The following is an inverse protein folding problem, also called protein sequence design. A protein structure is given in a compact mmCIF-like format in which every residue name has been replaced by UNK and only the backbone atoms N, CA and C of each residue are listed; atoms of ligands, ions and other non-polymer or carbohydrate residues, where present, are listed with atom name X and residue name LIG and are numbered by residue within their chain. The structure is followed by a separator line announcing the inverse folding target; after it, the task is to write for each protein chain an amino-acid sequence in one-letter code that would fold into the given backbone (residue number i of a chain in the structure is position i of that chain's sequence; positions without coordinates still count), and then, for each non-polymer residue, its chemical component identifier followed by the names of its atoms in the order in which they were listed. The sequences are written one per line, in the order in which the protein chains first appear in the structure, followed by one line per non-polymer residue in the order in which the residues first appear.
data_IF_615697415334
#
_entry.id   IF_615697415334
#
_cell.length_a   1.000
_cell.length_b   1.000
_cell.length_c   1.000
_cell.angle_alpha   90.00
_cell.angle_beta   90.00
_cell.angle_gamma   90.00
#
_symmetry.space_group_name_H-M   'P 1'
#
loop_
_entity.id
_entity.type
_entity.pdbx_description
1 polymer ?
#
# COMPACT_ATOMS: atom_id res chain seq x y z
N UNK A 1 -10.10 17.52 23.33
CA UNK A 1 -10.98 16.54 22.43
C UNK A 1 -10.49 15.07 22.77
N UNK A 2 -11.39 14.04 22.68
CA UNK A 2 -10.64 12.70 22.83
C UNK A 2 -11.38 11.94 21.87
N UNK A 3 -10.76 11.16 20.89
CA UNK A 3 -10.98 10.15 19.69
C UNK A 3 -10.48 8.96 20.16
N UNK A 4 -11.23 7.71 20.09
CA UNK A 4 -10.43 6.01 19.88
C UNK A 4 -10.39 5.52 18.77
N UNK A 5 -10.26 4.79 18.12
CA UNK A 5 -10.62 4.56 16.95
C UNK A 5 -9.23 3.68 16.60
N UNK A 6 -9.20 2.99 15.48
CA UNK A 6 -8.01 2.06 14.65
C UNK A 6 -7.33 2.81 13.94
N UNK A 7 -6.09 2.81 14.52
CA UNK A 7 -4.85 3.62 14.11
C UNK A 7 -4.64 2.87 12.44
N UNK A 8 -4.11 3.95 11.54
CA UNK A 8 -4.03 3.19 9.98
C UNK A 8 -2.73 4.76 9.92
N UNK A 9 -1.59 3.62 9.64
CA UNK A 9 -0.17 3.83 9.51
C UNK A 9 -0.04 3.85 7.46
N UNK A 10 0.14 4.85 6.63
CA UNK A 10 -0.16 4.48 5.20
C UNK A 10 0.90 6.07 4.68
N UNK A 11 1.74 5.23 3.97
CA UNK A 11 2.73 6.55 2.95
C UNK A 11 2.93 7.91 3.97
N UNK A 12 3.75 7.49 5.49
CA UNK A 12 4.10 8.38 6.43
C UNK A 12 3.44 9.17 7.08
N UNK A 13 1.60 8.79 6.84
CA UNK A 13 0.61 9.29 7.64
C UNK A 13 0.09 8.67 8.54
N UNK A 14 -0.37 8.75 9.93
CA UNK A 14 -1.26 8.44 10.50
C UNK A 14 -2.87 8.97 10.47
N UNK A 15 -3.33 8.16 10.69
CA UNK A 15 -4.91 7.91 10.78
C UNK A 15 -5.96 7.86 11.94
N UNK A 16 -6.77 7.41 12.59
CA UNK A 16 -7.37 7.26 13.17
C UNK A 16 -9.11 7.62 12.50
N UNK A 17 -9.97 6.01 12.30
CA UNK A 17 -11.26 6.38 11.65
C UNK A 17 -10.84 7.29 10.99
N UNK A 18 -10.48 7.42 9.58
CA UNK A 18 -10.02 8.16 8.62
C UNK A 18 -9.86 9.61 8.84
N UNK A 19 -9.73 9.92 10.18
CA UNK A 19 -9.40 11.22 10.36
C UNK A 19 -7.79 11.13 10.28
N UNK A 20 -6.97 12.33 9.78
CA UNK A 20 -6.06 12.58 9.53
C UNK A 20 -5.12 12.83 10.69
N UNK A 21 -3.71 12.28 11.49
CA UNK A 21 -3.46 12.97 12.66
C UNK A 21 -1.93 13.79 12.32
N UNK A 22 -1.99 14.96 12.81
CA UNK A 22 -0.83 15.93 12.96
C UNK A 22 -0.38 16.39 14.22
N UNK A 23 0.80 16.55 14.12
CA UNK A 23 1.48 16.98 15.47
C UNK A 23 2.21 18.39 15.58
N UNK A 24 2.13 19.19 16.45
CA UNK A 24 2.71 20.78 16.60
C UNK A 24 4.13 20.41 16.70
N UNK A 25 4.98 20.75 16.05
CA UNK A 25 6.56 20.38 15.60
C UNK A 25 6.93 21.56 15.45
N UNK A 26 8.66 21.82 15.81
CA UNK A 26 9.14 23.32 14.98
C UNK A 26 9.73 22.59 13.94
N UNK A 27 9.39 20.90 13.27
CA UNK A 27 9.99 20.48 12.29
C UNK A 27 8.46 20.66 11.17
N UNK A 28 9.14 20.92 9.73
CA UNK A 28 8.30 21.09 8.95
C UNK A 28 7.25 19.99 8.43
N UNK A 29 7.56 18.70 8.83
CA UNK A 29 6.77 17.65 9.04
C UNK A 29 5.96 17.24 9.88
N UNK A 30 4.55 18.26 9.99
CA UNK A 30 4.15 17.69 11.04
C UNK A 30 2.96 16.42 10.94
N UNK A 31 2.93 15.57 10.13
CA UNK A 31 2.12 14.11 9.52
C UNK A 31 3.15 13.13 10.10
N UNK A 32 4.83 12.79 9.43
CA UNK A 32 5.85 12.08 9.80
C UNK A 32 5.97 12.13 11.59
N UNK A 33 5.56 13.49 12.09
CA UNK A 33 5.81 13.60 13.36
C UNK A 33 4.99 13.07 14.30
N UNK A 34 3.33 13.22 13.85
CA UNK A 34 2.76 12.25 14.12
C UNK A 34 2.40 10.60 14.22
N UNK A 35 3.49 10.28 12.91
CA UNK A 35 3.27 9.27 12.85
C UNK A 35 4.43 8.17 13.57
N UNK A 36 5.78 9.15 13.82
CA UNK A 36 7.03 8.80 14.63
C UNK A 36 6.10 8.60 16.45
N UNK A 37 5.43 9.99 16.46
CA UNK A 37 4.55 10.06 18.15
C UNK A 37 4.19 8.85 18.28
N UNK A 38 3.29 8.32 17.55
CA UNK A 38 2.66 7.25 17.72
C UNK A 38 3.11 5.87 17.48
N UNK A 39 4.37 5.18 16.98
CA UNK A 39 5.56 4.64 16.99
C UNK A 39 6.45 4.76 18.34
N UNK A 40 6.33 6.05 18.82
CA UNK A 40 7.00 5.79 19.98
C UNK A 40 5.99 5.97 21.39
N UNK A 41 4.69 5.67 21.48
CA UNK A 41 4.09 5.40 22.28
C UNK A 41 3.82 3.73 22.17
N UNK A 42 4.40 2.97 21.29
CA UNK A 42 3.97 1.46 21.29
C UNK A 42 2.78 1.41 20.32
N UNK A 43 2.30 2.22 19.11
CA UNK A 43 1.04 2.08 18.49
C UNK A 43 0.96 1.81 17.05
N UNK A 44 0.70 0.35 16.75
CA UNK A 44 1.13 0.31 15.82
C UNK A 44 0.15 0.20 14.25
N UNK A 45 0.15 0.50 12.87
CA UNK A 45 -0.97 -0.02 12.10
C UNK A 45 -1.90 -1.35 12.45
N UNK A 46 -3.01 -0.49 12.85
CA UNK A 46 -4.32 -1.94 13.30
C UNK A 46 -5.00 -1.64 14.72
N UNK A 47 -3.52 -1.29 15.52
CA UNK A 47 -4.36 -1.04 16.95
C UNK A 47 -5.04 -0.14 17.26
N UNK A 48 -5.65 -0.76 18.31
CA UNK A 48 -6.75 0.32 18.78
C UNK A 48 -6.20 1.49 19.96
N UNK A 49 -6.34 2.89 19.49
CA UNK A 49 -5.70 3.90 20.22
C UNK A 49 -6.68 5.15 20.71
N UNK A 50 -6.46 5.13 21.73
CA UNK A 50 -7.41 6.48 22.18
C UNK A 50 -6.20 7.79 22.35
N UNK A 51 -6.60 8.97 21.44
CA UNK A 51 -5.73 9.86 20.93
C UNK A 51 -6.63 11.35 21.43
N UNK A 52 -5.64 12.28 22.13
CA UNK A 52 -6.18 13.14 22.43
C UNK A 52 -6.04 14.33 22.44
N UNK A 53 -6.25 15.76 21.94
CA UNK A 53 -5.98 16.82 20.97
C UNK A 53 -6.70 17.78 20.64
N UNK A 54 -6.97 18.33 19.61
CA UNK A 54 -7.74 19.28 18.73
C UNK A 54 -7.92 19.22 17.58
N UNK A 55 -9.13 19.10 17.20
CA UNK A 55 -9.54 19.11 15.49
C UNK A 55 -9.45 20.39 14.86
N UNK A 56 -8.24 20.41 13.93
CA UNK A 56 -8.35 22.12 12.85
C UNK A 56 -8.40 21.62 11.69
N UNK A 57 -9.15 22.17 10.94
CA UNK A 57 -9.40 22.21 9.76
C UNK A 57 -9.49 20.60 8.70
N UNK A 58 -10.21 19.65 9.71
CA UNK A 58 -10.40 18.37 9.43
C UNK A 58 -8.92 17.27 9.42
N UNK A 59 -8.07 17.89 10.35
CA UNK A 59 -6.66 17.15 10.66
C UNK A 59 -7.20 16.92 12.54
N UNK A 60 -6.94 16.72 13.15
CA UNK A 60 -6.48 15.88 14.31
C UNK A 60 -4.85 15.97 14.49
N UNK A 61 -4.84 17.31 15.55
CA UNK A 61 -3.88 17.48 16.32
C UNK A 61 -3.74 16.52 17.55
N UNK A 62 -2.78 15.82 17.47
CA UNK A 62 -2.26 14.75 18.73
C UNK A 62 -1.58 15.34 20.06
N UNK A 63 -2.10 15.50 20.90
CA UNK A 63 -1.02 15.80 22.04
C UNK A 63 -0.72 14.54 22.99
N UNK A 64 -1.82 13.42 22.88
CA UNK A 64 -1.51 12.05 23.54
C UNK A 64 -2.07 11.37 22.76
N UNK A 65 -1.50 10.38 22.90
CA UNK A 65 -1.92 8.80 22.28
C UNK A 65 -1.54 7.50 23.46
N UNK A 66 -2.80 6.91 23.38
CA UNK A 66 -2.68 5.36 24.66
C UNK A 66 -3.44 4.30 23.23
N UNK A 67 -2.06 3.18 23.59
CA UNK A 67 -2.82 1.99 23.06
C UNK A 67 -3.72 1.65 24.15
N UNK A 68 -5.26 0.94 23.21
CA UNK A 68 -6.46 0.94 24.44
C UNK A 68 -6.76 -1.13 23.46
N UNK A 69 -7.99 -1.45 24.61
CA UNK A 69 -7.81 -2.82 23.83
C UNK A 69 -8.60 -2.61 22.57
N UNK A 70 -8.54 -3.92 22.16
CA UNK A 70 -9.06 -3.90 20.89
C UNK A 70 -10.44 -4.02 20.21
N UNK A 71 -11.04 -4.44 22.15
CA UNK A 71 -12.67 -3.85 22.14
C UNK A 71 -13.12 -2.94 22.01
N UNK A 72 -12.99 -1.86 22.22
CA UNK A 72 -13.01 -0.06 22.66
C UNK A 72 -13.18 0.12 20.90
N UNK A 73 -12.16 0.08 19.78
CA UNK A 73 -11.96 -0.41 18.33
C UNK A 73 -13.03 -1.00 17.90
N UNK A 74 -13.82 -2.05 18.30
CA UNK A 74 -14.64 -3.23 17.80
C UNK A 74 -16.13 -2.33 17.84
N UNK A 75 -16.50 -1.70 17.18
CA UNK A 75 -17.65 -1.02 16.51
C UNK A 75 -17.28 -1.94 14.93
N UNK A 76 -18.71 -2.16 14.44
CA UNK A 76 -18.90 -3.04 13.75
C UNK A 76 -18.26 -3.39 12.16
N UNK A 77 -16.96 -3.28 12.33
CA UNK A 77 -16.08 -3.39 11.18
C UNK A 77 -14.73 -4.14 11.22
N UNK A 78 -15.09 -5.18 11.78
CA UNK A 78 -14.06 -6.24 12.19
C UNK A 78 -14.48 -7.30 11.01
N UNK A 79 -15.17 -7.62 10.27
CA UNK A 79 -15.82 -9.05 9.61
C UNK A 79 -14.53 -8.86 8.01
N UNK A 80 -14.11 -7.76 8.24
CA UNK A 80 -13.41 -8.05 6.56
C UNK A 80 -11.97 -7.40 6.65
N UNK A 81 -11.06 -8.19 7.44
CA UNK A 81 -9.50 -8.28 7.49
C UNK A 81 -9.03 -9.45 7.35
N UNK A 82 -9.59 -10.44 7.30
CA UNK A 82 -9.27 -12.17 7.39
C UNK A 82 -8.89 -12.61 5.93
N UNK A 83 -8.73 -11.84 5.08
CA UNK A 83 -8.11 -12.12 3.60
C UNK A 83 -6.51 -11.15 3.64
N UNK A 84 -5.26 -11.39 4.17
CA UNK A 84 -4.34 -11.31 3.57
C UNK A 84 -3.23 -11.99 4.62
N UNK A 85 -3.15 -13.47 4.65
CA UNK A 85 -2.32 -14.28 5.02
C UNK A 85 -2.05 -14.86 4.10
N UNK A 86 -1.24 -14.94 2.73
CA UNK A 86 -0.58 -16.19 2.37
C UNK A 86 0.73 -15.40 1.10
N UNK A 87 1.62 -15.25 2.29
CA UNK A 87 2.80 -14.83 1.61
C UNK A 87 3.59 -15.65 2.61
N UNK A 88 4.08 -17.03 2.08
CA UNK A 88 5.58 -17.60 2.36
C UNK A 88 5.20 -19.33 1.82
N UNK A 89 6.04 -19.37 0.75
CA UNK A 89 6.94 -20.79 1.06
C UNK A 89 6.46 -22.09 0.45
N UNK A 90 6.79 -22.66 -0.52
CA UNK A 90 7.04 -24.06 -0.72
C UNK A 90 8.17 -23.65 -1.69
N UNK A 91 9.19 -24.26 -1.78
CA UNK A 91 10.63 -24.82 -1.87
C UNK A 91 10.39 -26.32 -2.21
N UNK A 92 10.67 -26.80 -3.70
CA UNK A 92 11.30 -27.93 -3.60
C UNK A 92 10.40 -29.37 -3.07
N UNK A 93 10.04 -30.22 -4.49
CA UNK A 93 9.91 -31.56 -5.20
C UNK A 93 8.93 -31.94 -5.91
N UNK A 94 9.98 -31.99 -7.59
CA UNK A 94 9.34 -32.56 -8.29
C UNK A 94 9.12 -33.95 -8.07
N UNK A 95 8.82 -35.23 -8.38
CA UNK A 95 7.96 -35.77 -9.36
C UNK A 95 6.47 -36.79 -9.37
N UNK A 96 5.25 -36.76 -10.47
CA UNK A 96 5.20 -38.21 -11.23
C UNK A 96 4.43 -37.48 -12.20
N UNK A 97 3.99 -38.01 -13.58
CA UNK A 97 3.04 -38.99 -13.98
C UNK A 97 1.83 -38.23 -15.15
N UNK A 98 2.45 -37.70 -15.93
CA UNK A 98 1.33 -37.14 -17.23
C UNK A 98 0.08 -37.86 -17.24
N UNK A 99 -1.07 -36.91 -17.80
CA UNK A 99 -2.09 -37.11 -18.31
C UNK A 99 -2.57 -35.81 -19.44
N UNK A 100 -2.93 -36.44 -20.68
CA UNK A 100 -3.11 -35.86 -21.80
C UNK A 100 -4.45 -35.18 -21.73
N UNK A 101 -4.22 -33.73 -22.35
CA UNK A 101 -5.53 -33.13 -23.49
C UNK A 101 -6.64 -32.52 -22.51
N UNK A 102 -6.68 -30.98 -22.46
CA UNK A 102 -7.75 -30.63 -22.86
C UNK A 102 -7.09 -29.35 -23.97
N UNK A 103 -7.60 -29.17 -25.02
CA UNK A 103 -7.42 -27.28 -25.86
C UNK A 103 -8.11 -26.47 -25.54
N UNK A 104 -7.70 -25.79 -24.75
CA UNK A 104 -8.56 -24.44 -24.55
C UNK A 104 -8.41 -23.30 -25.85
N UNK A 105 -8.97 -22.74 -25.87
CA UNK A 105 -9.29 -21.37 -27.32
C UNK A 105 -8.30 -20.55 -26.77
N UNK A 106 -7.77 -19.83 -27.97
CA UNK A 106 -7.33 -18.99 -27.94
C UNK A 106 -8.30 -17.60 -28.44
N UNK A 107 -7.90 -16.48 -27.37
CA UNK A 107 -8.35 -14.99 -27.39
C UNK A 107 -8.37 -14.56 -28.83
N UNK A 108 -9.48 -14.24 -29.36
CA UNK A 108 -9.63 -13.07 -30.35
C UNK A 108 -8.57 -11.76 -30.27
N UNK A 109 -7.61 -11.78 -31.81
CA UNK A 109 -6.59 -10.04 -31.37
C UNK A 109 -7.84 -9.38 -32.06
N UNK A 110 -8.38 -8.31 -31.22
CA UNK A 110 -9.40 -7.13 -32.10
C UNK A 110 -8.37 -6.88 -33.24
N UNK A 111 -8.99 -6.79 -34.23
CA UNK A 111 -8.00 -6.32 -35.70
C UNK A 111 -8.50 -4.67 -35.64
N UNK A 112 -7.55 -3.55 -35.85
CA UNK A 112 -8.09 -2.08 -36.12
C UNK A 112 -7.35 -1.76 -37.05
N UNK A 113 -8.37 -1.37 -38.33
CA UNK A 113 -7.59 -1.05 -40.07
C UNK A 113 -6.74 0.18 -39.90
N UNK A 114 -5.79 -0.13 -40.42
CA UNK A 114 -5.46 1.05 -41.50
C UNK A 114 -3.79 1.73 -41.19
N UNK A 115 -3.11 1.37 -42.28
CA UNK A 115 -2.04 1.91 -42.97
C UNK A 115 -0.81 2.47 -42.16
N UNK A 116 0.59 2.39 -42.76
CA UNK A 116 1.14 1.42 -43.34
C UNK A 116 2.94 2.07 -43.58
N UNK A 117 3.93 1.10 -43.63
CA UNK A 117 5.05 1.68 -43.72
C UNK A 117 5.87 2.29 -42.88
N UNK A 118 6.91 1.96 -42.47
CA UNK A 118 8.04 1.16 -43.67
C UNK A 118 9.04 0.49 -43.03
N UNK A 119 9.79 -0.66 -43.19
CA UNK A 119 11.01 -1.30 -42.40
C UNK A 119 12.49 -0.22 -42.39
N UNK A 120 13.00 -0.64 -40.90
CA UNK A 120 14.62 -0.20 -41.10
C UNK A 120 15.47 -1.51 -40.87
N UNK A 121 15.83 -1.95 -41.75
CA UNK A 121 17.16 -2.97 -41.89
C UNK A 121 18.26 -2.28 -40.87
N UNK A 122 18.61 -2.88 -40.45
CA UNK A 122 19.79 -3.25 -39.62
C UNK A 122 21.03 -3.29 -40.66
N UNK A 123 21.91 -2.47 -40.76
CA UNK A 123 22.97 -2.48 -42.12
C UNK A 123 24.25 -1.96 -40.86
N UNK A 124 25.42 -2.56 -40.61
CA UNK A 124 26.60 -2.13 -40.04
C UNK A 124 27.21 -1.70 -41.36
N UNK A 125 28.47 -0.96 -41.42
CA UNK A 125 29.49 -0.57 -42.16
C UNK A 125 29.80 0.94 -41.57
N UNK A 126 31.45 0.81 -41.15
CA UNK A 126 32.44 0.53 -41.77
C UNK A 126 33.03 1.57 -42.75
N UNK A 127 33.84 2.15 -42.60
CA UNK A 127 34.72 3.07 -43.04
C UNK A 127 34.33 4.51 -43.88
N UNK A 128 35.32 5.56 -44.05
CA UNK A 128 35.66 6.50 -45.03
C UNK A 128 35.27 7.87 -44.21
N UNK A 129 37.19 8.26 -43.92
CA UNK A 129 37.81 8.76 -44.71
C UNK A 129 37.96 10.17 -44.87
N UNK A 130 38.50 11.03 -44.00
CA UNK A 130 39.55 12.40 -44.72
C UNK A 130 38.86 13.36 -46.05
N UNK A 131 39.05 14.35 -45.68
CA UNK A 131 40.27 15.07 -46.49
C UNK A 131 41.21 15.47 -45.05
#
# INVERSE_FOLDING_TARGET
MEKTGTLKIANHESKVNGTLLARETDDQDEFGAATEFMINNNCDDGDCVTITGNLKGGVFWVDTAKKVDSSLCAGPALARAEFSVAVAKSAGRVPAKKTKAAKSATPKLITVPGKQKKAVKKASNKKGKKP
#
